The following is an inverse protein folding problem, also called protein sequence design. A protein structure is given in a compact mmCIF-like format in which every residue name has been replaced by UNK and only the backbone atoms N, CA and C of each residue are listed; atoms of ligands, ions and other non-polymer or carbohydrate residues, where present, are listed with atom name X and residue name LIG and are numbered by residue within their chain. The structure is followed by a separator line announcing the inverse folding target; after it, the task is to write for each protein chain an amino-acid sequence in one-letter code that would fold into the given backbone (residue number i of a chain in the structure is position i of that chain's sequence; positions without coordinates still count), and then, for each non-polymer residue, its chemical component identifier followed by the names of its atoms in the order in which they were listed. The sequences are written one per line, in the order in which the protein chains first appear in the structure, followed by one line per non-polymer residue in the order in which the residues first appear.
data_IF_322961639874
#
_entry.id   IF_322961639874
#
_cell.length_a   1.000
_cell.length_b   1.000
_cell.length_c   1.000
_cell.angle_alpha   90.00
_cell.angle_beta   90.00
_cell.angle_gamma   90.00
#
_symmetry.space_group_name_H-M   'P 1'
#
loop_
_entity.id
_entity.type
_entity.pdbx_description
1 polymer ?
#
# COMPACT_ATOMS: atom_id res chain seq x y z
N UNK A 1 9.51 68.45 14.60
CA UNK A 1 9.34 67.01 14.64
C UNK A 1 9.46 66.65 13.10
N UNK A 2 9.76 65.47 12.54
CA UNK A 2 9.76 64.25 11.58
C UNK A 2 10.80 64.12 10.92
N UNK A 3 11.77 62.91 11.49
CA UNK A 3 12.45 62.94 10.35
C UNK A 3 11.59 61.43 9.92
N UNK A 4 11.98 61.83 8.34
CA UNK A 4 11.78 60.26 7.22
C UNK A 4 12.53 59.61 7.35
N UNK A 5 13.01 58.42 7.61
CA UNK A 5 13.74 57.54 7.13
C UNK A 5 13.84 57.22 5.45
N UNK A 6 15.81 56.80 5.12
CA UNK A 6 15.39 56.47 3.92
C UNK A 6 14.77 54.93 2.91
N UNK A 7 14.86 54.76 2.11
CA UNK A 7 14.26 53.04 1.78
C UNK A 7 15.65 52.32 1.61
N UNK A 8 14.93 51.21 1.62
CA UNK A 8 16.14 50.43 1.52
C UNK A 8 16.09 49.60 0.46
N UNK A 9 17.28 48.96 0.28
CA UNK A 9 17.61 48.70 -1.15
C UNK A 9 16.99 47.39 -1.68
N UNK A 10 16.82 47.48 -3.20
CA UNK A 10 15.96 46.01 -3.57
C UNK A 10 17.19 45.16 -3.73
N UNK A 11 16.95 43.83 -2.93
CA UNK A 11 17.54 42.66 -3.32
C UNK A 11 17.58 42.66 -4.87
N UNK A 12 18.64 41.80 -5.52
CA UNK A 12 18.54 41.24 -7.10
C UNK A 12 18.57 40.08 -6.97
N UNK A 13 17.49 39.15 -6.83
CA UNK A 13 17.90 37.24 -6.67
C UNK A 13 18.58 37.37 -8.25
N UNK A 14 19.79 36.86 -8.13
CA UNK A 14 20.50 36.01 -8.98
C UNK A 14 20.06 34.78 -9.10
N UNK A 15 19.34 34.56 -10.37
CA UNK A 15 19.67 33.17 -10.91
C UNK A 15 20.73 32.32 -11.00
N UNK A 16 21.30 31.47 -10.26
CA UNK A 16 22.40 30.64 -10.33
C UNK A 16 22.36 29.90 -11.84
N UNK A 17 22.92 29.77 -12.64
CA UNK A 17 23.32 28.84 -13.59
C UNK A 17 22.27 27.61 -14.01
N UNK A 18 21.63 27.42 -15.20
CA UNK A 18 21.15 26.15 -14.98
C UNK A 18 21.59 25.27 -15.21
N UNK A 19 21.15 23.66 -14.65
CA UNK A 19 21.51 22.57 -14.86
C UNK A 19 22.35 21.84 -16.26
N UNK A 20 23.05 21.42 -16.42
CA UNK A 20 23.84 20.84 -17.32
C UNK A 20 22.60 20.22 -18.36
N UNK A 21 22.69 20.15 -19.90
CA UNK A 21 21.18 19.47 -20.43
C UNK A 21 21.67 17.97 -20.13
N UNK A 22 20.15 17.40 -19.77
CA UNK A 22 19.73 15.84 -19.80
C UNK A 22 20.22 15.44 -21.26
N UNK A 23 20.50 13.82 -21.36
CA UNK A 23 20.45 13.30 -22.52
C UNK A 23 19.28 13.67 -23.54
N UNK A 24 19.44 13.92 -24.86
CA UNK A 24 18.33 14.50 -25.23
C UNK A 24 17.52 12.81 -25.58
N UNK A 25 16.30 12.89 -25.13
CA UNK A 25 14.97 11.44 -25.43
C UNK A 25 14.99 11.62 -26.97
N UNK A 26 15.28 10.92 -27.65
CA UNK A 26 15.16 10.02 -28.73
C UNK A 26 13.72 9.96 -28.91
N UNK A 27 13.32 11.08 -30.28
CA UNK A 27 12.17 10.81 -31.08
C UNK A 27 12.16 9.65 -31.19
N UNK A 28 11.34 8.48 -30.53
CA UNK A 28 10.82 7.39 -30.85
C UNK A 28 9.17 7.44 -30.50
N UNK A 29 8.57 6.95 -31.24
CA UNK A 29 6.72 7.42 -30.93
C UNK A 29 6.30 7.02 -29.77
N UNK A 30 5.70 7.86 -29.23
CA UNK A 30 5.22 7.52 -28.35
C UNK A 30 4.40 7.08 -27.59
N UNK A 31 3.63 5.83 -28.23
CA UNK A 31 2.87 5.00 -27.57
C UNK A 31 3.12 4.15 -26.90
N UNK A 32 2.27 3.58 -25.98
CA UNK A 32 1.68 3.22 -24.64
C UNK A 32 2.34 2.09 -25.04
N UNK A 33 2.93 0.94 -24.95
CA UNK A 33 2.29 -0.45 -25.04
C UNK A 33 0.88 -0.42 -23.98
N UNK A 34 -0.06 -1.22 -24.79
CA UNK A 34 -1.43 -1.42 -24.04
C UNK A 34 -0.81 -2.44 -23.22
N UNK A 35 -1.46 -2.35 -22.12
CA UNK A 35 -1.12 -3.56 -20.75
C UNK A 35 -1.79 -4.73 -21.29
N UNK A 36 -0.59 -5.88 -21.22
CA UNK A 36 -0.66 -7.29 -21.12
C UNK A 36 -1.74 -7.73 -20.74
N UNK A 37 -3.01 -7.81 -20.86
CA UNK A 37 -4.24 -8.70 -20.52
C UNK A 37 -3.31 -9.97 -20.00
N UNK A 38 -3.49 -10.62 -19.17
CA UNK A 38 -3.07 -12.52 -19.17
C UNK A 38 -4.80 -12.86 -19.03
N UNK A 39 -5.00 -13.68 -20.66
CA UNK A 39 -5.92 -14.06 -20.92
C UNK A 39 -6.45 -15.80 -19.98
N UNK A 40 -6.87 -15.26 -18.86
CA UNK A 40 -8.20 -16.39 -18.41
C UNK A 40 -9.28 -16.47 -18.94
N UNK A 41 -9.53 -17.16 -19.47
CA UNK A 41 -11.05 -17.45 -20.18
C UNK A 41 -11.91 -17.72 -19.29
N UNK A 42 -12.85 -16.66 -19.33
CA UNK A 42 -14.31 -16.92 -18.34
C UNK A 42 -15.04 -15.53 -18.54
N UNK A 43 -15.90 -15.86 -19.02
CA UNK A 43 -17.72 -15.12 -19.53
C UNK A 43 -17.69 -14.91 -17.77
N UNK A 44 -17.66 -13.92 -17.42
CA UNK A 44 -19.00 -13.10 -16.49
C UNK A 44 -19.44 -11.32 -16.77
N UNK A 45 -20.93 -11.13 -16.65
CA UNK A 45 -21.01 -9.82 -16.75
C UNK A 45 -21.24 -9.34 -15.70
N UNK A 46 -20.55 -8.13 -15.12
CA UNK A 46 -20.08 -8.17 -13.56
C UNK A 46 -18.34 -7.68 -13.67
N UNK A 47 -18.10 -6.54 -13.69
CA UNK A 47 -16.55 -6.52 -13.53
C UNK A 47 -15.66 -7.08 -12.35
N UNK A 48 -14.79 -7.77 -12.74
CA UNK A 48 -13.84 -8.09 -12.29
C UNK A 48 -13.23 -7.42 -10.89
N UNK A 49 -13.89 -8.39 -9.36
CA UNK A 49 -13.20 -7.83 -8.17
C UNK A 49 -12.41 -7.77 -7.67
N UNK A 50 -11.66 -6.39 -6.93
CA UNK A 50 -10.14 -6.82 -6.56
C UNK A 50 -9.57 -7.64 -6.36
N UNK A 51 -8.31 -8.25 -6.29
CA UNK A 51 -7.52 -9.11 -5.80
C UNK A 51 -8.23 -9.24 -4.54
N UNK A 52 -7.47 -10.45 -3.92
CA UNK A 52 -6.75 -10.40 -2.41
C UNK A 52 -5.27 -10.99 -1.64
N UNK A 53 -4.69 -9.61 -1.54
CA UNK A 53 -3.12 -10.40 -1.05
C UNK A 53 -3.27 -10.34 0.58
N UNK A 54 -2.24 -11.49 0.64
CA UNK A 54 -1.92 -11.69 2.13
C UNK A 54 -0.70 -10.50 3.04
N UNK A 55 -1.19 -9.77 3.44
CA UNK A 55 -0.13 -9.25 4.50
C UNK A 55 0.23 -10.09 5.24
N UNK A 56 1.53 -10.06 5.23
CA UNK A 56 2.65 -10.67 6.09
C UNK A 56 3.30 -10.28 7.30
N UNK A 57 3.12 -8.57 7.75
CA UNK A 57 3.51 -7.81 8.27
C UNK A 57 4.05 -8.82 9.84
N UNK A 58 2.52 -9.52 10.28
CA UNK A 58 2.59 -10.03 11.90
C UNK A 58 3.53 -11.22 11.83
N UNK A 59 3.81 -11.69 11.17
CA UNK A 59 4.42 -13.23 10.89
C UNK A 59 5.81 -12.92 11.35
N UNK A 60 6.17 -13.97 12.39
CA UNK A 60 7.14 -13.75 13.17
C UNK A 60 7.24 -12.62 14.29
N UNK A 61 5.75 -11.97 14.53
CA UNK A 61 5.59 -10.88 15.26
C UNK A 61 4.45 -11.42 16.22
N UNK A 62 2.90 -10.67 15.80
CA UNK A 62 2.14 -12.05 17.04
C UNK A 62 1.94 -13.13 16.57
N UNK A 63 1.87 -13.35 15.24
CA UNK A 63 1.61 -14.86 14.27
C UNK A 63 3.16 -15.58 14.08
N UNK A 64 3.54 -16.81 15.39
CA UNK A 64 4.40 -17.70 15.09
C UNK A 64 4.59 -18.31 14.15
N UNK A 65 5.48 -19.28 13.78
CA UNK A 65 5.48 -19.93 12.74
C UNK A 65 4.69 -20.86 12.47
N UNK A 66 3.53 -21.69 13.01
CA UNK A 66 2.97 -22.87 13.43
C UNK A 66 1.30 -21.86 13.22
N UNK A 67 1.46 -20.85 13.46
CA UNK A 67 0.30 -19.78 13.79
C UNK A 67 0.42 -19.09 11.87
N UNK A 68 1.18 -18.82 11.40
CA UNK A 68 1.97 -18.40 10.04
C UNK A 68 1.71 -19.31 9.26
N UNK A 69 1.99 -20.38 9.17
CA UNK A 69 1.91 -22.15 8.13
C UNK A 69 0.05 -22.01 8.19
N UNK A 70 -0.45 -22.15 9.28
CA UNK A 70 -1.73 -22.27 9.31
C UNK A 70 -2.36 -21.83 8.66
N UNK A 71 -2.08 -20.06 8.40
CA UNK A 71 -3.05 -19.05 8.00
C UNK A 71 -2.88 -19.06 6.43
N UNK A 72 -1.59 -19.10 6.21
CA UNK A 72 -1.02 -19.34 5.00
C UNK A 72 -1.64 -20.19 4.12
N UNK A 73 -1.84 -21.39 4.55
CA UNK A 73 -2.43 -22.46 4.01
C UNK A 73 -4.21 -22.04 3.62
N UNK A 74 -4.66 -21.49 5.21
CA UNK A 74 -6.31 -21.16 5.49
C UNK A 74 -6.38 -20.29 3.46
N UNK A 75 -4.95 -19.26 3.62
CA UNK A 75 -5.53 -18.02 2.49
C UNK A 75 -5.30 -19.08 0.70
N UNK A 76 -4.80 -20.13 1.35
CA UNK A 76 -4.30 -20.78 0.04
C UNK A 76 -5.61 -21.75 -0.40
N UNK A 77 -6.18 -22.40 0.35
CA UNK A 77 -7.15 -23.19 0.47
C UNK A 77 -8.84 -22.00 -0.41
N UNK A 78 -8.16 -21.15 0.34
CA UNK A 78 -8.86 -20.15 -1.17
C UNK A 78 -8.94 -19.71 -2.14
N UNK A 79 -8.31 -19.89 -2.79
CA UNK A 79 -7.58 -20.10 -4.09
C UNK A 79 -6.95 -18.78 -4.45
N UNK A 80 -6.54 -18.25 -3.49
CA UNK A 80 -5.26 -17.00 -3.59
C UNK A 80 -4.37 -17.17 -3.51
N UNK A 81 -3.21 -16.94 -3.84
CA UNK A 81 -1.78 -16.90 -4.47
C UNK A 81 -0.93 -15.74 -4.06
N UNK A 82 -1.02 -14.74 -3.73
CA UNK A 82 -0.40 -13.16 -3.99
C UNK A 82 -0.15 -12.93 -2.24
N UNK A 83 1.64 -12.65 -1.80
CA UNK A 83 1.64 -13.01 -0.30
C UNK A 83 2.65 -11.35 -0.72
N UNK A 84 2.19 -10.79 0.15
CA UNK A 84 2.87 -9.48 0.22
C UNK A 84 3.88 -9.29 1.60
N UNK A 85 5.26 -8.99 1.87
CA UNK A 85 6.16 -9.18 3.15
C UNK A 85 7.08 -8.19 2.83
N UNK A 86 7.74 -7.94 3.39
CA UNK A 86 9.24 -6.65 3.47
C UNK A 86 10.36 -7.34 4.00
N UNK A 87 11.21 -7.20 3.75
CA UNK A 87 12.86 -6.91 4.19
C UNK A 87 13.25 -6.04 5.75
N UNK A 88 12.44 -5.69 6.15
CA UNK A 88 12.32 -5.06 7.47
C UNK A 88 11.28 -5.93 8.38
N UNK A 89 10.34 -6.56 8.07
CA UNK A 89 9.00 -6.92 8.37
C UNK A 89 9.59 -8.28 9.02
N UNK A 90 8.98 -7.70 10.80
CA UNK A 90 9.64 -8.51 12.06
C UNK A 90 11.11 -9.22 12.23
N UNK A 91 11.93 -7.77 11.42
CA UNK A 91 13.14 -8.16 11.75
C UNK A 91 13.76 -9.11 10.86
N UNK A 92 13.14 -9.19 9.45
CA UNK A 92 13.26 -10.24 8.46
C UNK A 92 12.66 -12.22 9.08
N UNK A 93 11.63 -11.41 10.11
CA UNK A 93 11.45 -12.95 10.25
C UNK A 93 10.31 -13.56 9.38
N UNK A 94 10.00 -12.50 8.77
CA UNK A 94 8.46 -12.73 8.09
C UNK A 94 8.67 -13.60 6.53
N UNK A 95 10.02 -13.20 5.97
CA UNK A 95 10.85 -13.43 5.10
C UNK A 95 10.83 -14.88 4.93
N UNK A 96 11.61 -15.00 6.18
CA UNK A 96 12.25 -16.76 6.66
C UNK A 96 11.25 -17.40 6.97
N UNK A 97 10.35 -17.19 7.68
CA UNK A 97 8.61 -17.97 7.68
C UNK A 97 8.48 -18.53 6.39
N UNK A 98 8.29 -17.27 5.58
CA UNK A 98 7.87 -17.62 4.30
C UNK A 98 8.59 -18.74 3.50
N UNK A 99 9.80 -18.09 3.76
CA UNK A 99 10.55 -19.20 3.00
C UNK A 99 10.89 -20.40 3.11
N UNK A 100 10.53 -20.65 4.56
CA UNK A 100 10.62 -21.87 4.61
C UNK A 100 9.38 -22.68 4.49
N UNK A 101 8.42 -22.00 4.76
CA UNK A 101 6.90 -22.76 4.46
C UNK A 101 6.84 -23.05 2.46
N UNK A 102 7.47 -22.10 1.65
CA UNK A 102 6.90 -22.23 0.19
C UNK A 102 8.37 -23.18 0.00
N UNK A 103 8.78 -23.82 0.45
CA UNK A 103 10.04 -24.44 -0.14
C UNK A 103 9.62 -25.57 0.12
N UNK A 104 8.38 -26.29 0.38
CA UNK A 104 7.23 -27.68 0.56
C UNK A 104 7.02 -27.29 -0.67
N UNK A 105 6.93 -26.67 -1.82
CA UNK A 105 6.77 -27.14 -3.08
C UNK A 105 5.60 -26.28 -3.80
N UNK A 106 4.93 -25.18 -3.54
CA UNK A 106 3.68 -24.59 -3.42
C UNK A 106 4.25 -23.77 -5.07
N UNK A 107 4.56 -24.40 -6.02
CA UNK A 107 5.24 -23.52 -7.10
C UNK A 107 4.19 -22.20 -7.78
N UNK A 108 2.70 -22.18 -7.40
CA UNK A 108 1.69 -21.35 -7.74
C UNK A 108 1.76 -19.75 -6.93
N UNK A 109 2.55 -19.53 -6.14
CA UNK A 109 2.28 -18.42 -5.08
C UNK A 109 3.78 -17.51 -5.62
N UNK A 110 2.70 -16.42 -5.77
CA UNK A 110 3.54 -15.01 -5.92
C UNK A 110 4.03 -14.50 -4.75
N UNK A 111 4.99 -13.87 -4.51
CA UNK A 111 5.75 -13.46 -3.57
C UNK A 111 5.82 -12.03 -3.81
N UNK A 112 5.30 -10.67 -3.47
CA UNK A 112 6.33 -9.26 -3.15
C UNK A 112 6.95 -9.18 -1.97
N UNK A 113 8.11 -8.57 -2.23
CA UNK A 113 9.22 -8.12 -0.64
C UNK A 113 9.14 -6.34 -1.47
N UNK A 114 10.26 -5.96 -0.49
CA UNK A 114 10.60 -4.09 -0.31
C UNK A 114 11.68 -3.98 0.14
N UNK A 115 12.63 -3.57 -0.30
CA UNK A 115 13.71 -2.43 0.16
C UNK A 115 13.22 -1.31 0.59
N UNK A 116 13.87 -0.82 1.92
CA UNK A 116 13.92 0.33 2.66
C UNK A 116 14.76 1.29 2.93
N UNK A 117 14.40 2.56 3.02
CA UNK A 117 15.15 3.65 3.55
C UNK A 117 15.63 3.81 5.52
N UNK A 118 15.23 2.95 5.88
CA UNK A 118 14.89 3.08 7.10
C UNK A 118 16.24 2.29 7.92
N UNK A 119 16.24 2.34 9.31
CA UNK A 119 16.90 1.56 10.29
C UNK A 119 18.72 1.42 9.86
N UNK A 120 19.25 2.75 9.23
CA UNK A 120 20.67 2.88 8.93
C UNK A 120 20.61 2.42 6.94
N UNK A 121 19.64 2.19 6.89
CA UNK A 121 19.56 2.02 5.47
C UNK A 121 19.17 2.64 4.44
N UNK A 122 19.36 2.59 3.28
CA UNK A 122 19.06 3.98 2.17
C UNK A 122 18.55 3.09 0.65
N UNK A 123 18.37 3.85 -0.29
CA UNK A 123 17.79 3.06 -1.71
C UNK A 123 19.11 3.49 -2.47
N UNK A 124 20.06 3.12 -2.03
CA UNK A 124 21.60 3.72 -2.72
C UNK A 124 22.09 2.10 -3.55
N UNK A 125 22.15 2.23 -4.42
CA UNK A 125 22.72 0.99 -5.36
C UNK A 125 22.69 -0.43 -4.83
N UNK A 126 23.94 0.23 -3.58
CA UNK A 126 24.60 -1.47 -2.76
C UNK A 126 23.25 -1.54 -2.16
N UNK A 127 23.25 -0.78 -1.33
CA UNK A 127 22.24 -1.11 -0.18
C UNK A 127 20.58 -1.75 -0.94
N UNK A 128 19.93 -1.29 -1.98
CA UNK A 128 18.77 -1.73 -2.62
C UNK A 128 19.60 -3.29 -3.32
N UNK A 129 20.66 -3.76 -3.43
CA UNK A 129 21.15 -4.98 -4.16
C UNK A 129 21.38 -6.01 -2.84
N UNK A 130 21.57 -5.03 -1.92
CA UNK A 130 21.74 -5.95 -0.17
C UNK A 130 20.71 -6.74 0.18
N UNK A 131 19.39 -5.29 0.38
CA UNK A 131 18.70 -5.90 1.01
C UNK A 131 17.77 -6.81 -0.23
N UNK A 132 17.87 -6.82 -1.36
CA UNK A 132 16.94 -8.09 -2.08
C UNK A 132 17.99 -9.21 -1.72
N UNK A 133 19.13 -8.92 -2.19
CA UNK A 133 19.96 -10.51 -2.15
C UNK A 133 19.48 -11.06 -0.92
N UNK A 134 19.50 -10.83 0.65
CA UNK A 134 19.27 -10.97 1.70
C UNK A 134 17.73 -11.63 1.91
N UNK A 135 16.90 -10.95 1.28
CA UNK A 135 15.26 -10.92 1.20
C UNK A 135 15.28 -12.23 0.27
N UNK A 136 15.64 -12.29 -0.86
CA UNK A 136 16.09 -13.61 -1.60
C UNK A 136 16.23 -15.00 -0.72
N UNK A 137 17.66 -14.86 -0.22
CA UNK A 137 18.18 -15.73 1.05
C UNK A 137 17.01 -16.31 1.88
N UNK A 138 16.50 -15.36 2.87
CA UNK A 138 15.69 -16.01 3.59
C UNK A 138 14.54 -16.73 3.05
N UNK A 139 13.56 -15.87 1.65
CA UNK A 139 12.89 -16.19 1.21
C UNK A 139 12.92 -18.38 0.61
N UNK A 140 14.67 -18.30 0.62
CA UNK A 140 14.84 -19.33 -0.48
C UNK A 140 14.61 -19.54 -1.58
N UNK A 141 14.37 -18.06 -2.52
CA UNK A 141 14.23 -18.24 -3.77
C UNK A 141 15.33 -17.65 -4.47
N UNK A 142 15.17 -17.53 -5.80
CA UNK A 142 16.49 -17.13 -6.57
C UNK A 142 15.98 -15.68 -7.42
N UNK A 143 14.51 -15.61 -7.28
CA UNK A 143 13.00 -14.18 -7.81
C UNK A 143 12.24 -14.39 -7.07
N UNK A 144 11.53 -12.97 -6.69
CA UNK A 144 10.74 -12.93 -6.53
C UNK A 144 9.44 -12.11 -7.37
N UNK A 145 7.93 -12.53 -7.71
CA UNK A 145 7.73 -12.19 -8.92
C UNK A 145 7.24 -10.03 -8.61
N UNK A 146 7.65 -9.51 -7.36
CA UNK A 146 7.27 -8.46 -7.12
C UNK A 146 8.13 -7.76 -6.12
N UNK A 147 9.47 -6.59 -6.57
CA UNK A 147 9.73 -6.30 -5.74
C UNK A 147 9.60 -4.66 -5.68
N UNK A 148 9.54 -4.00 -4.51
CA UNK A 148 8.94 -2.67 -3.82
C UNK A 148 9.62 -1.70 -4.37
N UNK A 149 10.29 -0.25 -4.51
CA UNK A 149 10.45 0.48 -3.49
C UNK A 149 9.59 0.93 -2.62
N UNK A 150 9.98 0.40 -0.57
CA UNK A 150 9.16 0.74 0.23
C UNK A 150 8.42 2.27 0.31
N UNK A 151 9.64 3.17 0.45
CA UNK A 151 9.14 4.16 0.77
C UNK A 151 10.40 4.82 -0.27
N UNK A 152 9.85 6.87 -0.49
CA UNK A 152 10.98 7.52 -1.20
C UNK A 152 12.09 8.00 0.06
N UNK A 153 13.68 7.74 -0.96
CA UNK A 153 14.73 7.73 -0.26
C UNK A 153 14.71 9.30 -0.28
N UNK A 154 14.78 10.57 -0.17
CA UNK A 154 15.21 11.57 -0.48
C UNK A 154 16.54 11.85 -0.25
N UNK A 155 16.94 11.59 0.38
CA UNK A 155 18.90 11.64 0.20
C UNK A 155 19.72 10.87 -0.32
N UNK A 156 18.67 9.91 -1.55
CA UNK A 156 19.00 9.59 -2.91
C UNK A 156 18.67 9.77 -4.09
N UNK A 157 19.35 10.40 -5.59
CA UNK A 157 18.96 10.50 -6.67
C UNK A 157 18.18 9.16 -7.13
N UNK A 158 17.14 9.39 -7.57
CA UNK A 158 16.43 8.55 -8.14
C UNK A 158 16.49 8.11 -8.91
N UNK A 159 16.99 8.23 -9.97
CA UNK A 159 17.96 7.53 -11.08
C UNK A 159 18.78 6.60 -10.40
N UNK A 160 19.82 6.61 -9.61
CA UNK A 160 20.77 5.68 -9.05
C UNK A 160 19.95 4.25 -8.65
N UNK A 161 19.13 4.51 -7.68
CA UNK A 161 18.23 3.72 -7.18
C UNK A 161 17.23 2.87 -8.83
N UNK A 162 16.72 3.53 -9.70
CA UNK A 162 15.98 3.38 -10.70
C UNK A 162 17.21 1.89 -11.56
N UNK A 163 18.03 2.66 -12.19
CA UNK A 163 19.47 1.77 -12.47
C UNK A 163 19.51 0.65 -11.85
N UNK A 164 20.50 0.74 -10.38
CA UNK A 164 20.28 -0.13 -9.62
C UNK A 164 19.13 -1.55 -9.82
N UNK A 165 17.82 -0.91 -9.88
CA UNK A 165 16.44 -2.30 -9.70
C UNK A 165 16.97 -2.76 -10.96
N UNK A 166 16.77 -1.77 -12.41
CA UNK A 166 17.17 -2.31 -13.67
C UNK A 166 18.05 -3.24 -13.97
N UNK A 167 19.17 -3.39 -13.60
CA UNK A 167 20.28 -4.46 -13.48
C UNK A 167 19.88 -5.72 -12.00
N UNK A 168 19.14 -5.57 -11.19
CA UNK A 168 19.08 -6.36 -10.33
C UNK A 168 17.17 -6.83 -11.36
N UNK A 169 16.86 -6.77 -12.00
CA UNK A 169 15.61 -6.85 -12.87
C UNK A 169 16.52 -8.25 -14.37
N UNK A 170 17.31 -7.68 -14.63
CA UNK A 170 18.00 -8.09 -15.60
C UNK A 170 18.74 -9.28 -15.36
N UNK A 171 19.45 -9.18 -13.84
CA UNK A 171 19.99 -10.53 -13.31
C UNK A 171 18.62 -11.43 -13.09
N UNK A 172 17.68 -11.32 -13.14
CA UNK A 172 16.35 -12.14 -12.72
C UNK A 172 15.73 -12.39 -11.56
N UNK A 173 16.26 -11.34 -10.58
CA UNK A 173 15.77 -11.61 -9.16
C UNK A 173 15.01 -10.73 -8.73
N UNK A 174 14.03 -10.36 -9.94
CA UNK A 174 12.50 -10.18 -9.72
C UNK A 174 12.08 -9.71 -11.04
N UNK A 175 10.64 -9.96 -11.11
CA UNK A 175 9.34 -9.82 -12.30
C UNK A 175 9.38 -8.56 -12.12
N UNK A 176 8.36 -7.75 -11.64
CA UNK A 176 8.25 -6.76 -11.72
C UNK A 176 8.64 -5.47 -10.67
N UNK A 177 8.32 -4.74 -10.76
CA UNK A 177 9.21 -3.37 -9.99
C UNK A 177 7.92 -2.94 -9.38
N UNK A 178 7.52 -2.51 -8.19
CA UNK A 178 6.63 -1.31 -7.55
C UNK A 178 6.86 -0.47 -7.13
N UNK A 179 6.19 0.03 -6.73
CA UNK A 179 6.82 2.04 -5.36
C UNK A 179 5.89 1.41 -4.46
N UNK A 180 6.07 2.17 -3.61
CA UNK A 180 4.76 2.19 -2.05
C UNK A 180 5.16 3.53 -1.33
N UNK A 181 4.22 4.65 -1.14
CA UNK A 181 4.11 6.00 -0.59
C UNK A 181 5.20 6.74 -1.17
N UNK A 182 5.18 6.76 -2.34
CA UNK A 182 5.57 7.72 -3.25
C UNK A 182 4.57 8.85 -4.18
N UNK A 183 4.63 9.91 -3.78
CA UNK A 183 3.71 10.76 -4.19
C UNK A 183 3.90 10.90 -5.58
N UNK A 184 2.17 11.27 -6.01
CA UNK A 184 1.90 10.94 -7.66
C UNK A 184 2.97 11.87 -8.58
N UNK A 185 3.06 12.88 -8.26
CA UNK A 185 4.24 13.51 -9.43
C UNK A 185 5.78 12.40 -9.08
N UNK A 186 6.39 12.49 -7.98
CA UNK A 186 7.44 11.15 -7.86
C UNK A 186 6.97 10.15 -8.88
N UNK A 187 6.02 9.45 -8.69
CA UNK A 187 5.87 8.18 -9.59
C UNK A 187 5.51 8.79 -11.22
N UNK A 188 5.29 9.60 -11.44
CA UNK A 188 5.02 10.43 -12.87
C UNK A 188 7.04 10.30 -13.34
N UNK A 189 7.32 11.19 -12.70
CA UNK A 189 9.22 11.13 -13.08
C UNK A 189 9.90 10.00 -13.06
N UNK A 190 9.53 8.72 -11.86
CA UNK A 190 10.01 7.80 -11.75
C UNK A 190 9.56 6.82 -13.35
N UNK A 191 8.57 6.87 -13.31
CA UNK A 191 7.81 6.53 -14.95
C UNK A 191 8.76 6.96 -16.54
N UNK A 192 8.78 8.49 -16.07
CA UNK A 192 9.44 8.81 -17.10
C UNK A 192 10.72 8.57 -17.73
N UNK A 193 11.33 8.69 -16.35
CA UNK A 193 13.24 8.25 -16.20
C UNK A 193 13.04 6.99 -16.70
N UNK A 194 12.42 5.73 -16.56
CA UNK A 194 12.53 4.27 -16.73
C UNK A 194 12.07 4.24 -18.21
N UNK A 195 11.20 4.93 -18.95
CA UNK A 195 10.57 5.00 -20.37
C UNK A 195 12.06 5.47 -20.97
N UNK A 196 12.80 6.96 -20.86
CA UNK A 196 13.39 7.73 -21.51
C UNK A 196 14.90 6.63 -21.37
N UNK A 197 14.97 5.63 -20.29
CA UNK A 197 16.59 5.45 -20.35
C UNK A 197 16.25 3.71 -21.02
N UNK A 198 14.63 2.94 -21.19
CA UNK A 198 14.59 1.98 -21.80
C UNK A 198 14.78 1.30 -20.67
N UNK A 199 14.61 1.19 -19.49
CA UNK A 199 14.47 0.46 -17.95
C UNK A 199 13.10 -0.24 -17.63
N UNK A 200 13.08 -1.12 -17.06
CA UNK A 200 11.86 -1.45 -16.86
C UNK A 200 11.21 -0.45 -15.86
N UNK A 201 9.52 -0.47 -16.29
CA UNK A 201 8.76 0.58 -15.55
C UNK A 201 8.35 -0.35 -14.49
N UNK A 202 7.85 0.64 -13.46
CA UNK A 202 6.99 -0.11 -12.21
C UNK A 202 5.44 -0.21 -12.87
N UNK A 203 5.18 -1.36 -12.30
CA UNK A 203 3.85 -1.47 -13.04
C UNK A 203 2.61 -1.97 -11.34
N UNK A 204 2.87 -1.77 -10.30
CA UNK A 204 2.37 -1.96 -8.92
C UNK A 204 2.62 -0.78 -8.20
N UNK A 205 1.78 0.01 -7.38
CA UNK A 205 1.61 1.24 -6.65
C UNK A 205 0.99 0.46 -5.17
N UNK A 206 1.47 0.14 -4.19
CA UNK A 206 1.03 -0.09 -3.01
C UNK A 206 0.75 1.14 -1.91
N UNK A 207 -0.39 1.21 -2.02
CA UNK A 207 -0.67 2.75 -0.64
C UNK A 207 -1.66 2.27 -0.25
N UNK A 208 -1.55 3.45 1.14
CA UNK A 208 -2.82 3.25 1.81
C UNK A 208 -4.37 3.90 1.40
N UNK A 209 -5.16 2.82 1.46
CA UNK A 209 -6.80 3.06 1.12
C UNK A 209 -7.33 2.23 1.77
N UNK A 210 -8.62 3.24 2.11
CA UNK A 210 -9.84 3.00 2.73
C UNK A 210 -11.26 3.78 2.98
N UNK A 211 -11.85 2.91 3.22
CA UNK A 211 -13.29 3.59 3.66
C UNK A 211 -13.24 5.39 4.05
N UNK A 212 -12.27 6.15 4.88
CA UNK A 212 -11.77 6.81 5.58
C UNK A 212 -10.63 7.51 4.87
N UNK A 213 -10.05 7.19 4.09
CA UNK A 213 -8.31 7.26 3.83
C UNK A 213 -8.49 7.47 2.25
N UNK A 214 -9.12 8.65 1.59
CA UNK A 214 -9.15 8.42 0.19
C UNK A 214 -8.07 9.73 -0.63
N UNK A 215 -7.57 10.19 0.07
CA UNK A 215 -6.56 11.17 -0.54
C UNK A 215 -5.73 10.68 -1.73
N UNK A 216 -5.38 9.49 -2.14
CA UNK A 216 -4.85 8.56 -3.05
C UNK A 216 -6.13 8.61 -4.60
N UNK A 217 -7.50 9.10 -4.37
CA UNK A 217 -8.17 9.17 -5.38
C UNK A 217 -7.84 10.24 -6.46
N UNK A 218 -7.52 11.51 -5.81
CA UNK A 218 -7.54 12.79 -6.54
C UNK A 218 -6.53 12.74 -7.53
N UNK A 219 -5.45 12.76 -7.50
CA UNK A 219 -4.02 12.83 -7.96
C UNK A 219 -3.32 10.97 -8.25
N UNK A 220 -3.43 10.72 -7.25
CA UNK A 220 -2.85 9.55 -7.25
C UNK A 220 -3.26 8.44 -8.26
N UNK A 221 -4.30 8.20 -8.29
CA UNK A 221 -5.04 7.29 -9.08
C UNK A 221 -5.18 7.50 -10.82
N UNK A 222 -5.06 8.98 -10.79
CA UNK A 222 -5.27 9.01 -12.19
C UNK A 222 -4.12 8.80 -12.90
N UNK A 223 -2.88 9.15 -12.07
CA UNK A 223 -1.57 8.94 -12.17
C UNK A 223 -1.01 7.51 -12.49
N UNK A 224 -1.38 6.71 -11.69
CA UNK A 224 -1.63 5.59 -11.99
C UNK A 224 -1.98 5.06 -13.04
N UNK A 225 -3.34 5.34 -13.87
CA UNK A 225 -4.20 4.75 -14.88
C UNK A 225 -3.42 5.32 -15.40
N UNK A 226 -2.96 6.25 -16.09
CA UNK A 226 -2.01 6.86 -17.18
C UNK A 226 -0.88 5.85 -17.77
N UNK A 227 -0.09 5.59 -16.30
CA UNK A 227 1.19 4.89 -16.92
C UNK A 227 0.58 3.48 -16.81
N UNK A 228 -0.55 2.78 -16.39
CA UNK A 228 -1.11 1.71 -16.32
C UNK A 228 -0.67 0.66 -15.64
N UNK A 229 0.15 1.52 -14.26
CA UNK A 229 0.08 0.35 -12.84
C UNK A 229 -1.22 0.58 -11.78
N UNK A 230 -1.34 -0.88 -11.67
CA UNK A 230 -2.15 -1.71 -10.66
C UNK A 230 -1.86 -1.54 -9.05
N UNK A 231 -3.20 -0.89 -8.36
CA UNK A 231 -3.25 -0.48 -6.94
C UNK A 231 -3.18 -1.37 -5.96
N UNK A 232 -2.74 -1.83 -5.24
CA UNK A 232 -2.53 -2.57 -3.93
C UNK A 232 -3.01 -1.49 -3.20
N UNK A 233 -3.91 -1.65 -2.78
CA UNK A 233 -4.48 -0.93 -1.04
C UNK A 233 -4.01 -1.66 0.21
N UNK A 234 -3.07 -1.12 0.91
CA UNK A 234 -2.84 -1.34 2.52
C UNK A 234 -3.74 -0.60 3.37
N UNK A 235 -3.71 -1.08 4.77
CA UNK A 235 -4.40 -0.26 6.19
C UNK A 235 -6.06 -0.70 5.65
N UNK A 236 -6.59 -1.93 5.36
CA UNK A 236 -7.97 -1.31 4.34
C UNK A 236 -9.08 -1.56 5.54
N UNK A 237 -8.83 -2.02 6.96
CA UNK A 237 -9.15 -1.35 8.16
C UNK A 237 -9.07 -0.14 9.03
N UNK A 238 -7.90 0.62 8.50
CA UNK A 238 -7.36 1.95 8.75
C UNK A 238 -6.64 1.29 10.23
N UNK A 239 -5.72 0.43 10.46
CA UNK A 239 -5.08 -0.41 11.24
C UNK A 239 -5.42 -1.29 12.17
N UNK A 240 -7.06 -1.18 11.79
CA UNK A 240 -7.59 -1.91 13.11
C UNK A 240 -8.92 -0.96 13.55
N UNK A 241 -9.30 0.48 13.33
CA UNK A 241 -9.83 1.63 13.73
C UNK A 241 -11.41 1.36 13.05
N UNK A 242 -11.41 0.64 11.85
CA UNK A 242 -12.24 0.61 11.30
C UNK A 242 -12.93 -0.77 12.07
N UNK A 243 -12.54 -1.44 13.01
CA UNK A 243 -13.53 -2.52 13.63
C UNK A 243 -14.53 -2.12 14.65
N UNK A 244 -14.60 -0.94 14.88
CA UNK A 244 -15.75 -0.29 16.12
C UNK A 244 -15.05 -0.53 17.28
N UNK A 245 -14.01 -1.25 17.94
CA UNK A 245 -13.59 -1.57 19.00
C UNK A 245 -13.01 -1.26 19.85
N UNK A 246 -12.82 0.34 19.22
CA UNK A 246 -11.68 1.53 19.85
C UNK A 246 -12.88 2.40 20.01
N UNK A 247 -12.91 3.19 21.15
CA UNK A 247 -13.17 4.73 21.42
C UNK A 247 -12.55 5.66 21.71
N UNK A 248 -12.91 6.98 21.37
CA UNK A 248 -11.40 8.30 21.29
C UNK A 248 -10.77 7.89 22.40
N UNK A 249 -11.26 8.12 23.67
CA UNK A 249 -11.03 7.78 24.96
C UNK A 249 -9.84 7.18 25.36
N UNK A 250 -10.22 5.76 25.05
CA UNK A 250 -9.17 4.64 24.86
C UNK A 250 -7.58 4.97 24.79
N UNK A 251 -7.32 6.07 24.61
CA UNK A 251 -5.97 6.86 24.56
C UNK A 251 -5.47 7.29 25.84
N UNK A 252 -5.99 7.35 26.96
CA UNK A 252 -6.37 7.96 27.66
C UNK A 252 -6.35 6.49 29.23
N UNK A 253 -6.47 5.37 28.81
CA UNK A 253 -6.23 4.03 29.87
C UNK A 253 -5.32 3.77 29.35
N UNK A 254 -5.22 2.38 30.15
CA UNK A 254 -4.53 1.25 29.95
C UNK A 254 -5.39 0.55 28.80
N UNK A 255 -4.50 0.47 28.13
CA UNK A 255 -4.79 -0.75 26.53
C UNK A 255 -4.43 -1.75 26.31
N UNK A 256 -4.66 -3.08 26.04
CA UNK A 256 -3.93 -4.21 25.62
C UNK A 256 -3.33 -3.97 24.52
N UNK A 257 -1.84 -4.61 24.33
CA UNK A 257 -1.26 -4.82 23.32
C UNK A 257 -1.70 -4.57 21.60
N UNK A 258 -1.34 -4.33 20.98
CA UNK A 258 -2.58 -3.52 19.63
C UNK A 258 -1.42 -2.98 18.72
N UNK A 259 -2.21 -2.94 17.94
CA UNK A 259 -2.04 -1.81 16.58
C UNK A 259 -1.73 -0.36 16.85
N UNK A 260 -2.27 0.16 17.80
CA UNK A 260 -2.43 1.43 18.19
C UNK A 260 -1.94 1.62 19.78
N UNK A 261 -1.71 0.26 20.53
CA UNK A 261 -0.86 0.40 21.73
C UNK A 261 -0.12 -0.63 22.21
N UNK A 262 1.38 -0.29 22.80
CA UNK A 262 2.46 -1.39 23.29
C UNK A 262 3.15 -1.91 22.35
N UNK A 263 3.38 -1.42 21.35
CA UNK A 263 4.42 -1.83 20.24
C UNK A 263 5.05 -0.46 19.67
N UNK A 264 6.14 -0.68 18.71
CA UNK A 264 6.89 0.83 18.67
C UNK A 264 6.67 1.80 17.43
N UNK A 265 5.27 0.67 16.92
CA UNK A 265 4.57 1.67 15.75
C UNK A 265 2.89 2.05 16.08
N UNK A 266 2.52 1.78 17.51
CA UNK A 266 1.74 2.88 18.03
C UNK A 266 1.66 3.79 17.51
N UNK A 267 2.32 4.58 18.19
CA UNK A 267 2.75 6.22 18.01
C UNK A 267 2.28 6.63 16.03
N UNK A 268 2.75 5.93 15.66
CA UNK A 268 2.61 6.21 14.28
C UNK A 268 1.06 5.83 14.01
N UNK A 269 0.67 5.09 13.73
CA UNK A 269 -0.69 4.87 13.66
C UNK A 269 -1.71 5.77 14.44
N UNK A 270 -1.27 6.03 16.06
CA UNK A 270 -2.47 7.06 16.57
C UNK A 270 -2.47 8.49 15.60
N UNK A 271 -1.21 8.76 15.18
CA UNK A 271 -0.84 10.24 14.49
C UNK A 271 -1.49 10.12 13.54
N UNK A 272 -1.69 8.62 12.55
CA UNK A 272 -2.48 8.76 11.46
C UNK A 272 -4.24 8.21 11.70
N UNK A 273 -4.42 7.94 12.67
CA UNK A 273 -5.98 7.55 12.54
C UNK A 273 -6.76 8.04 13.75
N UNK A 274 -6.09 7.89 14.64
CA UNK A 274 -6.75 8.45 16.17
C UNK A 274 -7.04 9.78 16.47
N UNK A 275 -8.49 10.46 15.15
CA UNK A 275 -8.43 11.38 15.42
C UNK A 275 -9.95 11.55 15.25
N UNK A 276 -10.56 12.65 16.49
CA UNK A 276 -11.63 12.82 16.49
C UNK A 276 -12.94 12.19 15.59
N UNK A 277 -12.61 13.11 14.33
CA UNK A 277 -13.35 12.57 12.94
C UNK A 277 -13.61 11.50 12.25
N UNK A 278 -12.53 10.84 12.94
CA UNK A 278 -12.21 9.09 12.35
C UNK A 278 -13.75 8.90 13.19
N UNK A 279 -13.27 8.58 14.78
CA UNK A 279 -14.70 8.28 15.44
C UNK A 279 -16.05 8.60 15.19
N UNK A 280 -16.33 9.96 15.35
CA UNK A 280 -16.93 10.74 14.80
C UNK A 280 -17.83 9.78 13.38
N UNK A 281 -16.94 10.14 12.30
CA UNK A 281 -17.42 9.20 11.06
C UNK A 281 -17.71 7.79 11.37
N UNK A 282 -16.91 6.91 12.40
CA UNK A 282 -17.38 5.31 12.92
C UNK A 282 -18.78 5.15 13.44
N UNK A 283 -18.97 6.80 13.69
CA UNK A 283 -20.42 6.23 14.85
C UNK A 283 -21.32 6.65 14.03
N UNK A 284 -21.40 7.65 12.76
CA UNK A 284 -22.13 7.70 11.76
C UNK A 284 -22.75 6.36 11.16
N UNK A 285 -21.54 5.68 10.32
CA UNK A 285 -21.39 4.83 9.82
C UNK A 285 -22.28 3.16 10.81
N UNK A 286 -21.58 3.00 11.91
CA UNK A 286 -22.41 2.01 13.15
C UNK A 286 -23.59 2.76 13.15
N UNK A 287 -24.41 3.64 13.31
CA UNK A 287 -25.93 4.04 12.85
C UNK A 287 -26.24 4.09 11.75
N UNK A 288 -25.85 3.95 10.95
CA UNK A 288 -26.60 3.89 9.57
C UNK A 288 -26.56 2.26 8.74
N UNK A 289 -25.76 1.51 9.69
CA UNK A 289 -25.64 0.20 9.54
C UNK A 289 -26.92 -0.27 10.59
N UNK A 290 -27.25 -0.02 11.59
CA UNK A 290 -28.80 -0.81 12.50
C UNK A 290 -29.76 -0.14 11.60
N UNK A 291 -29.84 1.27 11.26
CA UNK A 291 -30.82 2.21 11.19
C UNK A 291 -31.07 1.16 9.62
N UNK A 292 -30.17 0.76 8.21
CA UNK A 292 -30.47 0.03 7.14
C UNK A 292 -30.57 -0.95 7.51
N UNK A 293 -30.10 -1.96 8.09
CA UNK A 293 -30.35 -3.42 8.54
C UNK A 293 -31.11 -4.38 9.57
N UNK A 294 -30.93 -3.52 10.80
CA UNK A 294 -32.32 -3.62 11.82
C UNK A 294 -30.65 -4.59 12.59
N UNK A 295 -31.75 -5.89 13.10
CA UNK A 295 -31.41 -7.27 13.89
C UNK A 295 -30.04 -7.83 13.36
N UNK A 296 -29.66 -7.81 11.70
CA UNK A 296 -29.07 -8.47 10.52
C UNK A 296 -27.85 -7.46 10.31
N UNK A 297 -27.84 -6.23 10.64
CA UNK A 297 -27.23 -5.32 10.72
C UNK A 297 -25.39 -6.19 10.42
N UNK A 298 -24.13 -6.33 9.36
CA UNK A 298 -23.19 -6.17 9.42
C UNK A 298 -22.46 -5.82 10.39
N UNK A 299 -21.07 -6.08 10.44
CA UNK A 299 -19.78 -5.67 11.74
C UNK A 299 -19.87 -4.75 10.82
N UNK A 300 -18.97 -3.72 11.47
CA UNK A 300 -18.40 -2.49 10.65
C UNK A 300 -17.08 -2.91 10.53
N UNK A 301 -16.38 -3.96 10.52
CA UNK A 301 -15.34 -4.54 10.34
C UNK A 301 -15.63 -5.49 8.36
N UNK A 302 -16.76 -6.15 8.15
CA UNK A 302 -17.97 -6.29 7.10
C UNK A 302 -17.66 -5.28 6.29
N UNK A 303 -18.65 -4.29 6.35
CA UNK A 303 -18.81 -3.34 5.97
C UNK A 303 -17.74 -2.40 5.54
N UNK A 304 -16.49 -2.26 6.23
CA UNK A 304 -15.49 -1.37 5.50
C UNK A 304 -14.85 -2.08 4.38
N UNK A 305 -14.89 -3.42 4.72
CA UNK A 305 -14.33 -4.67 3.82
C UNK A 305 -14.92 -4.58 2.07
N UNK A 306 -16.23 -4.65 2.50
CA UNK A 306 -17.68 -4.65 1.36
C UNK A 306 -17.27 -3.24 0.59
N UNK A 307 -17.16 -2.31 1.83
CA UNK A 307 -16.74 -0.77 0.79
C UNK A 307 -15.70 -0.95 0.11
N UNK A 308 -14.36 -1.53 -0.14
CA UNK A 308 -13.29 -1.30 -0.74
C UNK A 308 -13.92 -2.28 -1.67
N UNK A 309 -14.07 -3.78 -1.87
CA UNK A 309 -14.64 -4.34 -2.61
C UNK A 309 -16.00 -3.85 -4.02
N UNK A 310 -16.71 -3.32 -3.40
CA UNK A 310 -17.74 -2.78 -3.71
C UNK A 310 -17.85 -1.01 -4.54
N UNK A 311 -17.38 -0.43 -3.73
CA UNK A 311 -18.25 0.91 -3.36
C UNK A 311 -16.98 1.43 -3.77
N UNK A 312 -15.32 1.17 -3.99
CA UNK A 312 -14.01 2.22 -4.09
C UNK A 312 -13.94 2.41 -5.14
N UNK A 313 -12.48 3.19 -5.72
CA UNK A 313 -11.89 3.21 -6.93
C UNK A 313 -11.54 1.97 -7.56
N UNK A 314 -11.42 1.08 -6.67
CA UNK A 314 -10.22 0.02 -6.91
C UNK A 314 -10.98 -0.73 -8.11
N UNK A 315 -10.58 -1.60 -9.09
CA UNK A 315 -11.18 -2.13 -10.19
C UNK A 315 -10.31 -3.43 -10.08
N UNK A 316 -10.62 -4.42 -10.73
CA UNK A 316 -10.04 -5.53 -10.24
C UNK A 316 -9.62 -6.10 -12.03
N UNK A 317 -10.34 -5.76 -12.75
CA UNK A 317 -10.23 -5.56 -14.12
C UNK A 317 -8.80 -5.06 -14.64
N UNK A 318 -8.35 -4.16 -13.57
CA UNK A 318 -6.95 -3.23 -13.78
C UNK A 318 -5.94 -4.04 -13.08
N UNK A 319 -6.27 -5.25 -12.31
CA UNK A 319 -5.67 -6.00 -11.41
C UNK A 319 -5.01 -5.49 -9.85
N UNK A 320 -6.51 -4.59 -9.58
CA UNK A 320 -6.27 -3.69 -8.47
C UNK A 320 -6.25 -4.61 -7.16
N UNK A 321 -5.98 -4.48 -6.29
CA UNK A 321 -5.98 -5.69 -4.97
C UNK A 321 -6.21 -4.97 -4.08
N UNK A 322 -6.33 -5.38 -2.50
CA UNK A 322 -6.90 -5.64 -1.25
C UNK A 322 -5.71 -6.39 -0.14
N UNK A 323 -4.89 -5.74 0.61
CA UNK A 323 -4.12 -6.27 1.71
C UNK A 323 -4.73 -6.32 2.38
N UNK A 324 -5.08 -7.48 2.97
CA UNK A 324 -5.81 -8.11 4.10
C UNK A 324 -4.81 -8.43 5.19
N UNK A 325 -4.32 -7.79 6.29
CA UNK A 325 -3.81 -7.69 7.69
C UNK A 325 -4.38 -8.39 8.80
N UNK A 326 -4.13 -9.43 9.48
CA UNK A 326 -4.31 -10.43 10.63
C UNK A 326 -3.35 -10.43 11.60
N UNK A 327 -3.71 -10.37 13.02
CA UNK A 327 -2.69 -10.60 14.10
C UNK A 327 -2.96 -12.50 14.70
N UNK A 328 -4.37 -12.85 14.04
CA UNK A 328 -4.60 -14.39 14.17
C UNK A 328 -5.61 -15.05 13.38
N UNK A 329 -5.81 -15.91 13.29
CA UNK A 329 -6.33 -16.94 12.37
C UNK A 329 -7.92 -16.32 12.30
N UNK A 330 -8.50 -16.29 13.14
CA UNK A 330 -10.07 -15.92 13.51
C UNK A 330 -10.03 -14.91 12.35
N UNK A 331 -9.63 -13.80 12.63
CA UNK A 331 -9.35 -12.40 12.10
C UNK A 331 -9.31 -12.75 10.30
N UNK A 332 -8.06 -13.67 10.15
CA UNK A 332 -8.07 -13.97 8.60
C UNK A 332 -9.51 -14.89 7.99
N UNK A 333 -9.90 -15.19 8.45
CA UNK A 333 -10.93 -16.07 8.39
C UNK A 333 -12.54 -15.07 8.18
N UNK A 334 -12.24 -13.99 8.98
CA UNK A 334 -13.25 -13.30 8.66
C UNK A 334 -12.77 -12.56 7.56
N UNK A 335 -11.74 -11.61 7.45
CA UNK A 335 -11.41 -10.96 6.50
C UNK A 335 -11.91 -11.20 5.41
N UNK A 336 -11.67 -13.11 4.91
CA UNK A 336 -11.76 -13.33 3.90
C UNK A 336 -13.09 -13.70 3.26
N UNK A 337 -13.70 -14.00 4.17
CA UNK A 337 -15.57 -14.18 4.20
C UNK A 337 -16.18 -12.50 4.07
N UNK A 338 -15.29 -11.70 4.73
CA UNK A 338 -15.94 -10.33 4.60
C UNK A 338 -15.72 -9.86 2.98
N UNK A 339 -14.56 -9.68 2.19
CA UNK A 339 -13.92 -10.11 1.17
C UNK A 339 -14.96 -10.26 0.22
N UNK A 340 -15.80 -11.72 0.36
CA UNK A 340 -16.36 -12.41 -0.41
C UNK A 340 -17.78 -11.75 -0.72
N UNK A 341 -18.40 -11.28 0.10
CA UNK A 341 -19.57 -10.68 0.37
C UNK A 341 -19.69 -9.83 -0.71
N UNK A 342 -21.68 -9.78 -0.94
CA UNK A 342 -21.91 -8.30 -1.63
C UNK A 342 -21.62 -6.98 -1.37
N UNK A 343 -22.53 -6.10 -1.77
CA UNK A 343 -22.47 -4.72 -1.78
C UNK A 343 -23.08 -4.21 -0.78
N UNK A 344 -23.34 -3.12 -0.07
CA UNK A 344 -23.92 -2.67 1.19
C UNK A 344 -24.81 -1.31 0.28
N UNK A 345 -25.88 -1.62 1.39
CA UNK A 345 -27.03 -0.82 1.05
C UNK A 345 -26.75 0.83 0.88
N UNK A 346 -27.20 1.26 -0.24
CA UNK A 346 -26.93 2.89 -0.55
C UNK A 346 -26.65 3.73 0.83
N UNK A 347 -27.43 3.79 2.41
CA UNK A 347 -27.54 4.41 2.98
C UNK A 347 -26.42 3.84 3.45
N UNK A 348 -25.91 2.99 3.91
CA UNK A 348 -24.37 3.18 4.62
C UNK A 348 -23.17 3.57 3.41
N UNK A 349 -23.12 3.23 1.52
CA UNK A 349 -22.11 3.81 1.11
C UNK A 349 -22.48 5.41 1.44
N UNK A 350 -23.59 5.74 1.41
CA UNK A 350 -23.35 7.68 1.83
C UNK A 350 -23.44 8.16 3.26
N UNK A 351 -23.23 7.38 4.35
CA UNK A 351 -22.63 7.64 5.79
C UNK A 351 -20.90 7.05 5.53
N UNK A 352 -20.45 5.85 4.72
CA UNK A 352 -19.07 5.75 4.83
C UNK A 352 -18.54 7.73 3.79
N UNK A 353 -19.11 7.68 2.85
CA UNK A 353 -18.81 9.20 1.65
C UNK A 353 -18.76 10.25 3.62
N UNK A 354 -20.06 10.72 4.39
CA UNK A 354 -20.40 11.48 5.07
C UNK A 354 -19.01 11.52 6.00
N UNK A 355 -18.23 10.25 6.71
CA UNK A 355 -17.35 9.92 7.43
C UNK A 355 -15.97 10.51 6.85
N UNK A 356 -15.97 9.84 5.33
CA UNK A 356 -14.38 10.13 4.52
C UNK A 356 -14.49 12.29 4.54
N UNK A 357 -15.97 12.55 3.97
CA UNK A 357 -15.73 13.89 4.66
C UNK A 357 -15.48 15.07 6.24
N UNK A 358 -15.65 14.17 6.99
CA UNK A 358 -15.23 14.44 7.98
C UNK A 358 -13.68 14.25 8.24
N UNK A 359 -13.19 13.57 7.73
CA UNK A 359 -12.01 13.01 7.80
C UNK A 359 -10.93 13.60 7.22
N UNK A 360 -11.59 14.09 5.95
CA UNK A 360 -10.61 14.70 4.71
C UNK A 360 -9.49 15.89 4.89
N UNK A 361 -10.19 17.08 5.44
CA UNK A 361 -9.09 17.97 6.21
C UNK A 361 -7.85 17.88 6.54
N UNK A 362 -7.95 16.68 7.28
CA UNK A 362 -6.80 16.44 8.49
C UNK A 362 -6.64 14.55 7.78
N UNK A 363 -6.98 14.44 6.85
CA UNK A 363 -6.37 13.06 5.51
C UNK A 363 -4.97 12.24 6.20
N UNK A 364 -4.93 11.46 6.71
CA UNK A 364 -3.00 11.66 6.43
C UNK A 364 -2.77 11.02 5.30
N UNK A 365 -1.17 11.86 4.97
CA UNK A 365 -1.00 11.85 3.75
C UNK A 365 -0.18 10.42 3.34
N UNK A 366 -0.56 9.60 1.84
CA UNK A 366 -0.43 8.51 1.27
C UNK A 366 1.17 8.31 1.11
N UNK A 367 1.84 9.88 0.72
CA UNK A 367 3.11 9.38 0.26
C UNK A 367 3.97 9.84 1.72
N UNK A 368 5.23 10.17 1.72
CA UNK A 368 6.27 10.18 2.66
C UNK A 368 7.70 10.94 2.58
#
# INVERSE_FOLDING_TARGET
MRALTPPLPLVKWAWSDPPRPHAQCGHNELLLPAPRMRSGGGKMAGGARPGIVLGAMEMGRRAGPEASSAMLRAFLRRGHRLLDTAHMYAGGESERILGTLLAGGEQSVEVATKANPWEGKTLKPESVRSQLNTSLERLQRTSVELFYLHAPDHGTPVEETLRACNELHKEGKFKELGLSNYAAWEVAEICTICKCNNWLMPTVYQGMYNATTRQVELELFPCLRHYGLRFYAYNPLAGGLLTGKYKYEDKDTRQPTGRFFGNDWAQAYRDRYWKKHNFEGIELVEKALKDAYGSNAPSLTSAALRWLYHHSKLQGSLGDAVIIGMSNMEQLEQNLNYSEEGPLLPPVVEAFDKAWNLTAHDCPNYFR
#
